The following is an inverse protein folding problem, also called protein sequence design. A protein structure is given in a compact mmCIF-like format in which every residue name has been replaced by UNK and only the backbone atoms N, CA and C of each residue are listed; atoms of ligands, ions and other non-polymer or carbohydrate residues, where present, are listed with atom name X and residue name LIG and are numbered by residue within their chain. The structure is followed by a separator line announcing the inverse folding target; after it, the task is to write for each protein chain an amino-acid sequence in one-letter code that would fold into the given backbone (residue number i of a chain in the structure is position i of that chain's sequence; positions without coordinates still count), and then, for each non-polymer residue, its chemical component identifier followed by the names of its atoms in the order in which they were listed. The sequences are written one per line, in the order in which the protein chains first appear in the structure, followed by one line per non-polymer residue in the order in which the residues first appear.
data_IF_413561540617
#
_entry.id   IF_413561540617
#
_cell.length_a   1.000
_cell.length_b   1.000
_cell.length_c   1.000
_cell.angle_alpha   90.00
_cell.angle_beta   90.00
_cell.angle_gamma   90.00
#
_symmetry.space_group_name_H-M   'P 1'
#
loop_
_entity.id
_entity.type
_entity.pdbx_description
1 polymer ?
#
# COMPACT_ATOMS: atom_id res chain seq x y z
N UNK A 1 21.03 35.45 -8.66
CA UNK A 1 21.54 33.68 -8.62
C UNK A 1 19.92 33.62 -8.38
N UNK A 2 19.07 32.75 -9.28
CA UNK A 2 18.09 32.36 -9.22
C UNK A 2 17.44 31.18 -7.93
N UNK A 3 16.60 31.43 -7.15
CA UNK A 3 16.54 30.95 -6.11
C UNK A 3 15.89 29.16 -6.80
N UNK A 4 17.07 28.47 -6.65
CA UNK A 4 16.41 26.89 -6.93
C UNK A 4 15.33 26.77 -6.13
N UNK A 5 14.14 26.03 -6.31
CA UNK A 5 12.93 25.39 -5.49
C UNK A 5 13.90 24.00 -4.71
N UNK A 6 13.86 24.23 -2.93
CA UNK A 6 14.65 23.30 -2.70
C UNK A 6 13.63 22.60 -2.12
N UNK A 7 12.42 21.83 -3.40
CA UNK A 7 11.70 21.19 -3.02
C UNK A 7 11.89 19.71 -3.74
N UNK A 8 11.41 18.91 -3.47
CA UNK A 8 11.50 17.80 -4.34
C UNK A 8 10.67 17.99 -5.51
N UNK A 9 10.70 17.21 -6.77
CA UNK A 9 10.02 17.52 -7.63
C UNK A 9 9.05 16.30 -7.40
N UNK A 10 7.12 17.21 -8.06
CA UNK A 10 6.36 16.42 -7.43
C UNK A 10 6.25 14.83 -7.75
N UNK A 11 6.85 14.47 -9.12
CA UNK A 11 6.60 13.08 -9.31
C UNK A 11 7.65 11.92 -8.62
N UNK A 12 8.77 12.75 -7.67
CA UNK A 12 9.70 11.85 -6.60
C UNK A 12 8.20 11.38 -5.79
N UNK A 13 7.80 12.54 -5.05
CA UNK A 13 6.83 12.72 -3.91
C UNK A 13 5.81 11.32 -4.31
N UNK A 14 4.89 11.83 -5.78
CA UNK A 14 4.08 10.70 -5.71
C UNK A 14 4.21 9.73 -6.05
N UNK A 15 6.03 9.03 -6.32
CA UNK A 15 6.22 7.68 -6.22
C UNK A 15 6.67 7.05 -4.53
N UNK A 16 6.71 8.03 -4.53
CA UNK A 16 6.99 7.89 -2.79
C UNK A 16 5.75 7.03 -2.20
N UNK A 17 5.35 7.84 -2.05
CA UNK A 17 3.20 7.77 -1.59
C UNK A 17 3.04 6.32 -2.35
N UNK A 18 3.07 6.08 -3.64
CA UNK A 18 2.23 4.95 -4.30
C UNK A 18 3.46 4.09 -3.70
N UNK A 19 4.58 3.79 -3.71
CA UNK A 19 5.19 3.02 -3.35
C UNK A 19 5.02 2.43 -1.98
N UNK A 20 4.57 3.46 -1.07
CA UNK A 20 4.35 3.07 0.34
C UNK A 20 2.98 2.78 0.72
N UNK A 21 2.06 3.16 -0.65
CA UNK A 21 0.20 2.81 0.05
C UNK A 21 0.74 0.78 -0.59
N UNK A 22 1.68 0.54 -1.61
CA UNK A 22 1.62 -0.78 -2.22
C UNK A 22 2.20 -1.48 -0.72
N UNK A 23 3.06 -1.22 -0.05
CA UNK A 23 4.06 -1.71 0.98
C UNK A 23 3.05 -1.98 2.30
N UNK A 24 2.35 -0.51 2.59
CA UNK A 24 1.14 -1.19 3.64
C UNK A 24 -0.06 -1.74 3.27
N UNK A 25 -0.29 -2.19 1.60
CA UNK A 25 -1.65 -3.15 1.48
C UNK A 25 -0.85 -4.52 1.80
N UNK A 26 0.15 -4.93 1.27
CA UNK A 26 1.32 -6.10 1.41
C UNK A 26 1.19 -6.62 3.19
N UNK A 27 1.77 -5.42 3.97
CA UNK A 27 1.38 -5.40 5.33
C UNK A 27 0.00 -5.70 6.07
N UNK A 28 -1.05 -4.74 5.52
CA UNK A 28 -2.31 -5.21 5.68
C UNK A 28 -2.78 -7.02 5.77
N UNK A 29 -2.53 -7.54 4.50
CA UNK A 29 -2.40 -8.76 3.71
C UNK A 29 -1.96 -9.95 4.90
N UNK A 30 -0.53 -9.71 5.36
CA UNK A 30 0.10 -9.88 6.17
C UNK A 30 -0.28 -10.55 7.75
N UNK A 31 -0.71 -9.13 7.71
CA UNK A 31 -1.42 -9.02 9.47
C UNK A 31 -3.16 -9.81 9.50
N UNK A 32 -3.45 -9.26 8.23
CA UNK A 32 -5.26 -9.87 8.40
C UNK A 32 -5.27 -11.64 8.23
N UNK A 33 -4.05 -12.23 7.42
CA UNK A 33 -3.81 -13.53 7.54
C UNK A 33 -3.12 -14.42 9.21
N UNK A 34 -2.47 -13.36 9.85
CA UNK A 34 -2.03 -13.38 11.15
C UNK A 34 -3.43 -13.83 12.29
N UNK A 35 -4.49 -12.68 12.29
CA UNK A 35 -6.06 -12.82 13.40
C UNK A 35 -6.85 -13.69 12.76
N UNK A 36 -6.92 -13.87 11.45
CA UNK A 36 -8.00 -14.51 11.04
C UNK A 36 -7.64 -15.23 9.51
N UNK A 37 -8.04 -16.39 9.44
CA UNK A 37 -8.48 -17.41 7.97
C UNK A 37 -8.43 -16.71 7.02
N UNK A 38 -7.59 -17.44 6.22
CA UNK A 38 -8.03 -16.57 4.66
C UNK A 38 -9.39 -16.77 3.95
N UNK A 39 -10.22 -17.96 4.38
CA UNK A 39 -11.89 -18.07 4.31
C UNK A 39 -12.60 -17.08 4.44
N UNK A 40 -11.94 -16.31 5.50
CA UNK A 40 -12.71 -15.79 6.73
C UNK A 40 -13.82 -14.54 6.01
N UNK A 41 -15.32 -14.56 6.40
CA UNK A 41 -16.53 -13.37 5.79
C UNK A 41 -16.19 -12.22 5.84
N UNK A 42 -15.37 -11.96 6.54
CA UNK A 42 -14.32 -10.24 7.18
C UNK A 42 -14.56 -10.10 5.85
N UNK A 43 -15.04 -8.16 5.97
CA UNK A 43 -15.03 -7.25 5.05
C UNK A 43 -13.24 -7.40 4.61
N UNK A 44 -12.56 -7.00 5.74
CA UNK A 44 -11.24 -6.41 5.11
C UNK A 44 -10.18 -7.62 4.71
N UNK A 45 -10.36 -8.78 5.35
CA UNK A 45 -10.13 -10.28 4.64
C UNK A 45 -10.06 -10.41 3.09
N UNK A 46 -11.51 -10.29 2.44
CA UNK A 46 -11.85 -10.03 1.47
C UNK A 46 -11.36 -8.82 0.62
N UNK A 47 -11.02 -7.83 0.56
CA UNK A 47 -10.18 -6.72 -0.06
C UNK A 47 -9.27 -6.64 0.02
N UNK A 48 -8.48 -7.44 0.92
CA UNK A 48 -6.95 -7.32 1.28
C UNK A 48 -6.42 -8.49 0.07
N UNK A 49 -7.20 -9.96 0.58
CA UNK A 49 -6.74 -10.90 -0.20
C UNK A 49 -7.21 -10.70 -1.90
N UNK A 50 -8.39 -10.23 -2.19
CA UNK A 50 -8.43 -9.87 -3.81
C UNK A 50 -7.86 -8.38 -4.10
N UNK A 51 -7.16 -7.75 -3.20
CA UNK A 51 -6.52 -6.69 -3.93
C UNK A 51 -4.83 -7.46 -3.95
N UNK A 52 -4.58 -8.33 -3.49
CA UNK A 52 -3.13 -8.61 -3.35
C UNK A 52 -3.17 -10.20 -4.09
N UNK A 53 -4.35 -10.87 -4.70
CA UNK A 53 -4.16 -11.67 -5.16
C UNK A 53 -3.17 -11.62 -6.93
N UNK A 54 -2.51 -12.02 -7.42
CA UNK A 54 -1.24 -11.98 -8.43
C UNK A 54 -2.59 -13.00 -9.65
N UNK A 55 -3.59 -14.03 -9.29
CA UNK A 55 -3.92 -14.67 -10.16
C UNK A 55 -5.41 -14.05 -11.10
#
# INVERSE_FOLDING_TARGET
MNPVPEGFPLWVIALDYASGVVMWTLIGRTAMGFFLPEDSSFFFMRFFVRSTNPL
#
